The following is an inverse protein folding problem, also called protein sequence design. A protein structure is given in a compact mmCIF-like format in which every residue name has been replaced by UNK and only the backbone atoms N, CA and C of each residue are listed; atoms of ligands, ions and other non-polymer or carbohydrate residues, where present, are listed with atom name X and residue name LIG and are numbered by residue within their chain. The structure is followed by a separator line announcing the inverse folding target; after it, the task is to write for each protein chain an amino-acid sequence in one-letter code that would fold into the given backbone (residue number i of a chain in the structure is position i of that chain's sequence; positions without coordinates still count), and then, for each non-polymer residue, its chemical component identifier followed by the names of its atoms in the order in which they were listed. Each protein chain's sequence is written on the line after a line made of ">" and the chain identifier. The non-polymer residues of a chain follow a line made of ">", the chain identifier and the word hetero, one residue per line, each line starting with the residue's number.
data_IF_810190167560
#
_entry.id   IF_810190167560
#
_cell.length_a   1.000
_cell.length_b   1.000
_cell.length_c   1.000
_cell.angle_alpha   90.00
_cell.angle_beta   90.00
_cell.angle_gamma   90.00
#
_symmetry.space_group_name_H-M   'P 1'
#
loop_
_entity.id
_entity.type
_entity.pdbx_description
1 polymer ?
#
# COMPACT_ATOMS: atom_id res chain seq x y z
N UNK A 1 11.84 0.26 -1.70
CA UNK A 1 11.62 0.79 -3.27
C UNK A 1 10.30 0.09 -3.71
N UNK A 2 10.39 -0.80 -3.57
CA UNK A 2 9.17 -2.12 -4.82
C UNK A 2 7.99 -1.51 -4.42
N UNK A 3 7.06 -1.02 -3.47
CA UNK A 3 6.02 -0.45 -2.85
C UNK A 3 5.91 0.24 -3.48
N UNK A 4 6.68 1.41 -4.39
CA UNK A 4 6.25 2.71 -4.90
C UNK A 4 6.55 2.33 -6.44
N UNK A 5 7.45 1.59 -6.68
CA UNK A 5 7.29 0.75 -8.44
C UNK A 5 6.17 -0.05 -8.43
N UNK A 6 5.60 -0.53 -7.97
CA UNK A 6 4.40 -1.49 -7.99
C UNK A 6 2.99 -0.63 -8.03
N UNK A 7 2.88 0.68 -7.32
CA UNK A 7 1.72 1.95 -6.70
C UNK A 7 1.84 2.38 -8.39
N UNK A 8 2.75 2.92 -8.66
CA UNK A 8 2.70 3.76 -9.84
C UNK A 8 2.76 3.01 -11.31
N UNK A 9 3.50 1.90 -11.37
CA UNK A 9 3.22 1.04 -12.23
C UNK A 9 1.92 0.12 -12.51
N UNK A 10 0.83 0.28 -11.96
CA UNK A 10 -0.17 -0.23 -11.35
C UNK A 10 0.04 -1.24 -11.59
N UNK A 11 0.47 -2.44 -11.06
CA UNK A 11 0.96 -3.65 -10.58
C UNK A 11 0.07 -4.31 -9.77
N UNK A 12 -0.91 -3.95 -8.88
CA UNK A 12 -1.94 -4.52 -8.12
C UNK A 12 -3.18 -4.64 -8.75
N UNK A 13 -3.62 -5.84 -8.53
CA UNK A 13 -4.77 -6.47 -9.50
C UNK A 13 -6.28 -5.40 -9.25
N UNK A 14 -5.94 -4.88 -7.91
CA UNK A 14 -7.39 -4.24 -7.33
C UNK A 14 -6.32 -3.10 -7.15
N UNK A 15 -5.82 -2.01 -7.89
CA UNK A 15 -4.89 -0.84 -7.94
C UNK A 15 -5.76 0.21 -7.78
N UNK A 16 -7.42 0.11 -8.09
CA UNK A 16 -8.54 1.03 -7.64
C UNK A 16 -8.71 0.95 -6.59
N UNK A 17 -8.26 -0.33 -5.64
CA UNK A 17 -8.50 0.03 -3.80
C UNK A 17 -7.69 0.38 -3.20
N UNK A 18 -6.31 1.15 -4.09
CA UNK A 18 -5.09 1.96 -3.21
C UNK A 18 -5.31 2.96 -3.23
N UNK A 19 -5.44 3.72 -2.25
CA UNK A 19 -5.79 5.18 -1.61
C UNK A 19 -3.93 5.85 -1.56
N UNK A 20 -2.92 5.16 -1.43
CA UNK A 20 -1.24 5.38 -1.48
C UNK A 20 -1.27 4.69 -0.67
N UNK A 21 0.12 4.88 -0.31
CA UNK A 21 1.20 4.23 1.17
C UNK A 21 2.34 5.35 1.74
N UNK A 22 2.04 4.97 2.90
CA UNK A 22 2.92 5.58 4.02
C UNK A 22 3.95 4.95 4.33
N UNK A 23 5.54 5.81 4.70
CA UNK A 23 6.49 5.02 5.58
C UNK A 23 7.12 5.98 6.49
N UNK A 24 6.68 5.08 7.82
CA UNK A 24 7.05 5.64 8.92
C UNK A 24 8.15 5.22 9.30
N UNK A 25 9.03 6.30 9.70
CA UNK A 25 10.56 6.21 10.43
C UNK A 25 10.93 6.01 11.83
N UNK A 26 11.34 5.04 12.44
CA UNK A 26 11.55 5.32 13.54
C UNK A 26 13.00 4.43 13.98
N UNK A 27 13.32 5.33 15.73
CA UNK A 27 14.92 4.82 15.54
C UNK A 27 15.42 3.53 15.75
N UNK A 28 14.06 2.34 15.66
CA UNK A 28 14.49 1.31 16.17
C UNK A 28 13.79 0.05 14.77
N UNK A 29 12.73 0.69 14.09
CA UNK A 29 12.41 -0.16 13.12
C UNK A 29 11.37 0.86 11.81
N UNK A 30 11.43 0.69 10.83
CA UNK A 30 11.02 0.65 9.26
C UNK A 30 9.74 0.35 9.43
N UNK A 31 8.60 1.18 9.60
CA UNK A 31 6.99 0.34 8.98
C UNK A 31 6.69 1.42 7.62
N UNK A 32 6.48 0.33 6.55
CA UNK A 32 5.22 0.51 5.53
C UNK A 32 4.09 0.03 5.69
N UNK A 33 3.12 1.31 5.02
CA UNK A 33 1.62 0.57 5.40
C UNK A 33 0.87 1.18 3.90
N UNK A 34 0.24 0.32 3.54
CA UNK A 34 -0.80 1.00 2.03
C UNK A 34 -2.12 0.96 2.60
N UNK A 35 -2.56 1.81 2.37
CA UNK A 35 -4.15 2.34 2.51
C UNK A 35 -5.06 2.18 1.60
N UNK A 36 -6.22 1.13 2.06
CA UNK A 36 -7.15 0.84 0.89
C UNK A 36 -8.40 1.46 1.24
N UNK A 37 -9.35 1.24 0.03
CA UNK A 37 -10.30 2.28 0.10
C UNK A 37 -11.44 1.56 1.42
N UNK A 38 -11.78 0.08 1.42
CA UNK A 38 -12.43 -0.14 2.11
C UNK A 38 -11.98 -1.98 2.84
N UNK A 39 -12.04 -1.71 3.95
CA UNK A 39 -11.31 -2.66 5.13
C UNK A 39 -11.74 -3.63 5.44
N UNK A 40 -13.39 -3.50 4.95
CA UNK A 40 -14.43 -4.73 4.80
C UNK A 40 -14.00 -5.52 3.83
N UNK A 41 -13.38 -5.44 2.37
CA UNK A 41 -13.26 -5.80 1.09
C UNK A 41 -11.85 -6.95 1.50
N UNK A 42 -12.12 -8.43 1.53
CA UNK A 42 -11.50 -9.27 2.08
C UNK A 42 -10.88 -9.94 0.47
N UNK A 43 -11.91 -9.59 -0.26
CA UNK A 43 -11.54 -10.41 -1.50
C UNK A 43 -10.30 -9.37 -2.18
N UNK A 44 -10.03 -8.20 -2.08
CA UNK A 44 -9.30 -7.41 -2.60
C UNK A 44 -7.61 -6.86 -1.28
N UNK A 45 -7.78 -7.70 -0.09
CA UNK A 45 -6.62 -7.73 0.74
C UNK A 45 -5.83 -8.75 0.35
#
# INVERSE_FOLDING_TARGET
>A
LYTLLAMIGEQFDHGDEICGAVVNVRGRAEKISIWTKNASNEAAQ
#
